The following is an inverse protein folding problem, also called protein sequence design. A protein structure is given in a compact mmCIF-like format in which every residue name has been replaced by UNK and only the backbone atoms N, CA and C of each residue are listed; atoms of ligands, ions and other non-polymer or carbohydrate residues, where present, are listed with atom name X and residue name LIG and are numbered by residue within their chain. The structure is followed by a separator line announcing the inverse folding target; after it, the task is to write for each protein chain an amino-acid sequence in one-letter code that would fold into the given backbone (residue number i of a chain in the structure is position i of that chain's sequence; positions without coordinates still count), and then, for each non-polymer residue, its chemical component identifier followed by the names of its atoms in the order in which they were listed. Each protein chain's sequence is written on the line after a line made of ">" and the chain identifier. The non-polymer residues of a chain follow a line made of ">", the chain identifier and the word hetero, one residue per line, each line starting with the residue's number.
data_IF_296317096893
#
_entry.id   IF_296317096893
#
_cell.length_a   1.000
_cell.length_b   1.000
_cell.length_c   1.000
_cell.angle_alpha   90.00
_cell.angle_beta   90.00
_cell.angle_gamma   90.00
#
_symmetry.space_group_name_H-M   'P 1'
#
loop_
_entity.id
_entity.type
_entity.pdbx_description
1 polymer ?
#
# COMPACT_ATOMS: atom_id res chain seq x y z
N UNK A 1 -44.37 -40.11 32.78
CA UNK A 1 -45.32 -38.85 32.59
C UNK A 1 -44.57 -37.93 31.78
N UNK A 2 -44.51 -37.81 30.42
CA UNK A 2 -44.55 -37.57 29.62
C UNK A 2 -45.42 -35.96 29.49
N UNK A 3 -45.00 -34.61 29.84
CA UNK A 3 -46.04 -33.81 29.01
C UNK A 3 -45.17 -32.44 29.46
N UNK A 4 -44.52 -31.27 29.32
CA UNK A 4 -44.90 -31.00 27.27
C UNK A 4 -44.43 -30.00 27.03
N UNK A 5 -44.61 -29.47 25.96
CA UNK A 5 -43.91 -29.06 24.57
C UNK A 5 -44.65 -27.65 24.76
N UNK A 6 -43.43 -26.61 24.37
CA UNK A 6 -44.43 -25.49 23.47
C UNK A 6 -45.13 -24.78 23.82
N UNK A 7 -44.79 -23.34 24.59
CA UNK A 7 -45.41 -21.79 23.47
C UNK A 7 -44.46 -20.98 23.66
N UNK A 8 -44.01 -20.17 22.92
CA UNK A 8 -44.20 -18.71 22.41
C UNK A 8 -43.18 -18.25 21.27
N UNK A 9 -43.00 -18.71 19.98
CA UNK A 9 -43.40 -18.20 18.50
C UNK A 9 -44.01 -16.99 18.36
N UNK A 10 -44.36 -16.06 18.74
CA UNK A 10 -45.31 -15.06 18.26
C UNK A 10 -44.64 -13.49 18.72
N UNK A 11 -44.89 -13.10 17.34
CA UNK A 11 -44.11 -11.27 17.08
C UNK A 11 -42.52 -11.31 16.56
N UNK A 12 -42.26 -11.21 15.74
CA UNK A 12 -42.73 -9.83 14.69
C UNK A 12 -42.20 -10.16 13.47
N UNK A 13 -42.91 -10.08 12.20
CA UNK A 13 -43.50 -10.15 11.20
C UNK A 13 -44.37 -9.01 11.02
N UNK A 14 -43.84 -8.05 10.90
CA UNK A 14 -44.34 -7.03 10.07
C UNK A 14 -43.40 -6.14 9.53
N UNK A 15 -43.10 -5.57 8.40
CA UNK A 15 -43.66 -4.59 7.39
C UNK A 15 -43.42 -5.27 6.10
N UNK A 16 -44.46 -5.41 5.40
CA UNK A 16 -44.61 -5.26 3.71
C UNK A 16 -45.73 -4.56 2.93
N UNK A 17 -45.99 -3.79 2.67
CA UNK A 17 -47.07 -3.25 1.42
C UNK A 17 -46.25 -1.68 1.15
N UNK A 18 -45.77 -1.39 0.47
CA UNK A 18 -46.43 -0.87 -1.16
C UNK A 18 -45.36 0.40 -1.92
N UNK A 19 -45.34 1.01 -2.88
CA UNK A 19 -45.99 0.47 -4.04
C UNK A 19 -45.09 0.96 -5.00
N UNK A 20 -45.68 0.58 -6.37
CA UNK A 20 -44.71 1.06 -7.43
C UNK A 20 -45.44 2.11 -8.38
N UNK A 21 -44.46 2.37 -8.72
CA UNK A 21 -44.69 3.50 -10.25
C UNK A 21 -43.16 3.48 -11.24
N UNK A 22 -43.17 2.98 -12.08
CA UNK A 22 -43.84 3.64 -13.32
C UNK A 22 -42.33 3.64 -14.54
N UNK A 23 -41.62 2.90 -15.39
CA UNK A 23 -41.29 3.06 -17.01
C UNK A 23 -40.92 4.37 -17.36
N UNK A 24 -39.41 4.19 -17.43
CA UNK A 24 -38.96 4.60 -18.71
C UNK A 24 -38.12 3.96 -19.83
N UNK A 25 -38.40 3.14 -20.65
CA UNK A 25 -37.55 2.77 -21.87
C UNK A 25 -36.86 3.62 -22.55
N UNK A 26 -35.84 3.80 -22.85
CA UNK A 26 -35.25 4.72 -24.23
C UNK A 26 -34.36 3.75 -24.81
N UNK A 27 -34.30 3.42 -25.65
CA UNK A 27 -34.06 2.99 -27.39
C UNK A 27 -32.78 2.58 -27.35
N UNK A 28 -32.35 1.64 -27.32
CA UNK A 28 -31.23 1.16 -28.74
C UNK A 28 -30.99 2.13 -29.59
N UNK A 29 -29.51 2.22 -29.98
CA UNK A 29 -29.20 3.03 -31.34
C UNK A 29 -28.01 1.53 -31.72
N UNK A 30 -28.50 0.97 -32.87
CA UNK A 30 -27.85 0.23 -33.43
C UNK A 30 -26.57 0.64 -34.56
N UNK A 31 -25.41 1.17 -34.37
CA UNK A 31 -24.52 1.73 -35.66
C UNK A 31 -24.02 0.50 -36.09
N UNK A 32 -24.69 0.17 -37.60
CA UNK A 32 -23.63 -0.83 -38.63
C UNK A 32 -23.00 0.38 -39.52
N UNK A 33 -22.03 -0.12 -40.17
CA UNK A 33 -22.04 0.35 -41.03
C UNK A 33 -20.41 -0.13 -41.19
N UNK A 34 -20.05 -1.31 -42.49
CA UNK A 34 -18.54 -1.96 -43.12
C UNK A 34 -17.87 -0.96 -44.01
N UNK A 35 -16.86 -0.77 -44.41
CA UNK A 35 -15.89 -0.52 -45.44
C UNK A 35 -14.57 -1.09 -45.05
N UNK A 36 -13.83 -1.47 -46.11
CA UNK A 36 -13.83 -1.97 -47.25
C UNK A 36 -12.00 -2.31 -47.42
N UNK A 37 -12.10 -3.45 -47.84
CA UNK A 37 -10.45 -3.55 -48.44
C UNK A 37 -9.92 -2.75 -49.75
N UNK A 38 -8.51 -2.84 -49.72
CA UNK A 38 -7.91 -2.80 -50.83
C UNK A 38 -6.31 -3.23 -50.48
N UNK A 39 -5.58 -4.22 -50.83
CA UNK A 39 -5.54 -4.55 -52.28
C UNK A 39 -3.70 -4.72 -52.47
N UNK A 40 -3.40 -5.20 -53.32
CA UNK A 40 -1.89 -4.94 -54.08
C UNK A 40 -0.84 -5.42 -53.00
N UNK A 41 -0.57 -6.69 -54.09
CA UNK A 41 1.10 -7.27 -54.08
C UNK A 41 1.51 -6.37 -55.05
N UNK A 42 3.37 -6.44 -54.14
CA UNK A 42 3.87 -7.08 -55.81
C UNK A 42 5.41 -6.94 -55.12
N UNK A 43 5.86 -7.99 -55.97
CA UNK A 43 6.93 -9.24 -55.96
C UNK A 43 7.78 -8.42 -56.57
N UNK A 44 9.40 -8.59 -56.80
CA UNK A 44 10.54 -8.74 -57.13
C UNK A 44 11.54 -8.85 -57.03
N UNK A 45 12.57 -9.88 -57.43
CA UNK A 45 13.57 -10.76 -56.48
C UNK A 45 15.08 -9.90 -57.22
N UNK A 46 15.54 -10.27 -56.18
CA UNK A 46 17.25 -10.64 -55.97
C UNK A 46 18.09 -10.53 -56.92
N UNK A 47 19.09 -9.56 -57.04
CA UNK A 47 20.56 -9.94 -57.58
C UNK A 47 21.27 -10.51 -56.36
N UNK A 48 22.49 -10.94 -56.73
CA UNK A 48 22.92 -11.62 -55.64
C UNK A 48 24.53 -10.68 -56.30
N UNK A 49 25.69 -10.96 -55.06
CA UNK A 49 26.95 -11.09 -55.29
C UNK A 49 27.35 -11.23 -54.18
N UNK A 50 28.83 -11.76 -53.72
CA UNK A 50 29.39 -11.82 -52.63
C UNK A 50 30.26 -11.13 -52.96
N UNK A 51 31.11 -10.76 -52.01
CA UNK A 51 32.15 -9.79 -51.06
C UNK A 51 33.15 -10.21 -49.81
N UNK A 52 33.73 -11.06 -49.60
CA UNK A 52 34.21 -10.88 -48.40
C UNK A 52 35.39 -10.20 -48.03
N UNK A 53 35.38 -9.44 -46.98
CA UNK A 53 36.63 -8.77 -46.75
C UNK A 53 36.28 -8.25 -45.12
N UNK A 54 37.13 -9.42 -44.44
CA UNK A 54 37.79 -8.97 -43.00
C UNK A 54 37.54 -7.12 -42.67
N UNK A 55 37.01 -6.98 -42.20
CA UNK A 55 37.21 -5.64 -41.18
C UNK A 55 36.80 -5.88 -39.36
N UNK A 56 37.83 -5.90 -38.78
CA UNK A 56 37.77 -5.99 -37.52
C UNK A 56 36.37 -4.83 -37.20
N UNK A 57 35.28 -5.23 -36.43
CA UNK A 57 34.38 -4.56 -35.70
C UNK A 57 35.11 -4.20 -34.76
N UNK A 58 35.88 -3.38 -34.47
CA UNK A 58 36.38 -2.13 -33.45
C UNK A 58 34.83 -2.13 -32.91
N UNK A 59 34.45 -2.83 -31.61
CA UNK A 59 33.42 -2.26 -30.86
C UNK A 59 33.86 -1.21 -30.06
N UNK A 60 33.71 0.08 -30.67
CA UNK A 60 33.49 1.27 -30.56
C UNK A 60 32.43 1.38 -29.63
N UNK A 61 32.55 1.49 -28.25
CA UNK A 61 31.69 0.84 -27.11
C UNK A 61 31.46 2.89 -27.41
N UNK A 62 30.60 3.31 -28.05
CA UNK A 62 29.80 4.72 -28.69
C UNK A 62 29.25 4.77 -26.63
N UNK A 63 30.27 5.18 -25.40
CA UNK A 63 29.68 5.85 -24.44
C UNK A 63 28.78 6.71 -24.99
N UNK A 64 27.47 6.83 -24.95
CA UNK A 64 26.44 7.44 -24.94
C UNK A 64 26.77 7.84 -23.49
N UNK A 65 27.15 8.94 -23.51
CA UNK A 65 26.71 9.79 -22.18
C UNK A 65 25.00 9.34 -21.66
N UNK A 66 25.47 8.22 -20.76
CA UNK A 66 24.14 7.93 -20.03
C UNK A 66 23.51 9.04 -19.27
N UNK A 67 22.75 9.91 -19.33
CA UNK A 67 22.10 10.23 -18.67
C UNK A 67 22.04 9.95 -17.42
N UNK A 68 22.54 10.59 -16.13
CA UNK A 68 22.37 10.04 -14.77
C UNK A 68 21.55 9.10 -14.60
N UNK A 69 21.57 7.78 -14.04
CA UNK A 69 20.72 6.54 -13.83
C UNK A 69 19.72 7.17 -12.88
N UNK A 70 18.49 7.53 -13.33
CA UNK A 70 17.32 8.37 -12.98
C UNK A 70 16.47 7.27 -11.87
N UNK A 71 17.39 7.66 -10.60
CA UNK A 71 16.72 6.89 -9.73
C UNK A 71 15.24 6.11 -9.99
N UNK A 72 14.39 5.21 -9.73
CA UNK A 72 13.45 4.91 -9.75
C UNK A 72 12.44 5.04 -8.91
N UNK A 73 12.60 6.18 -7.91
CA UNK A 73 12.20 6.51 -7.02
C UNK A 73 11.82 8.72 -6.52
N UNK A 74 12.08 8.71 -7.89
CA UNK A 74 11.80 10.54 -8.18
C UNK A 74 10.92 10.94 -7.34
N UNK A 75 9.71 10.25 -7.43
CA UNK A 75 8.27 10.57 -6.65
C UNK A 75 8.20 10.67 -4.54
N UNK A 76 9.72 10.15 -4.69
CA UNK A 76 9.43 9.93 -3.32
C UNK A 76 10.61 10.55 -2.27
N UNK A 77 11.31 11.36 -3.27
CA UNK A 77 12.78 11.80 -2.38
C UNK A 77 12.15 13.26 -3.15
N UNK A 78 13.34 14.67 -2.64
CA UNK A 78 13.56 15.51 -2.79
C UNK A 78 14.18 15.89 -4.07
N UNK A 79 14.14 16.63 -4.75
CA UNK A 79 14.79 16.78 -6.48
C UNK A 79 16.75 17.15 -6.14
N UNK A 80 16.88 17.26 -4.78
CA UNK A 80 18.08 17.65 -4.45
C UNK A 80 18.93 15.60 -4.62
N UNK A 81 18.52 14.92 -3.86
CA UNK A 81 18.59 13.80 -3.24
C UNK A 81 18.26 12.71 -4.35
N UNK A 82 17.82 13.02 -5.96
CA UNK A 82 17.31 11.89 -7.36
C UNK A 82 18.64 11.08 -7.47
N UNK A 83 19.65 11.28 -7.00
CA UNK A 83 20.87 10.70 -7.65
C UNK A 83 21.67 9.95 -6.42
N UNK A 84 21.53 9.65 -5.81
CA UNK A 84 21.90 9.28 -4.15
C UNK A 84 21.88 8.03 -3.97
N UNK A 85 22.49 7.07 -3.72
CA UNK A 85 22.30 5.76 -3.05
C UNK A 85 21.40 5.42 -2.27
N UNK A 86 20.96 4.25 -2.14
CA UNK A 86 20.01 4.14 -0.93
C UNK A 86 20.41 4.04 0.18
N UNK A 87 21.93 3.19 0.23
CA UNK A 87 22.54 3.59 1.41
C UNK A 87 23.01 4.59 1.88
N UNK A 88 23.06 5.90 1.09
CA UNK A 88 23.49 7.46 1.25
C UNK A 88 21.93 7.88 2.01
N UNK A 89 20.81 7.89 1.19
CA UNK A 89 19.46 7.77 1.85
C UNK A 89 18.99 7.27 3.16
N UNK A 90 19.31 6.46 3.19
CA UNK A 90 18.65 5.69 4.48
C UNK A 90 19.78 6.71 5.65
N UNK A 91 20.79 7.01 5.88
CA UNK A 91 21.55 7.70 6.56
C UNK A 91 21.10 9.24 6.47
N UNK A 92 20.50 9.45 5.88
CA UNK A 92 20.09 11.15 5.95
C UNK A 92 19.18 10.78 6.93
N UNK A 93 18.46 12.23 6.93
CA UNK A 93 17.33 12.89 7.71
C UNK A 93 16.11 12.76 6.97
N UNK A 94 14.75 12.65 7.38
CA UNK A 94 13.25 12.72 7.04
C UNK A 94 13.13 13.38 6.31
N UNK A 95 13.41 14.68 6.31
CA UNK A 95 13.43 16.04 5.14
C UNK A 95 13.47 15.44 3.91
N UNK A 96 14.47 14.28 3.39
CA UNK A 96 15.05 13.79 2.38
C UNK A 96 13.63 13.52 1.66
N UNK A 97 12.67 12.94 2.52
CA UNK A 97 11.04 12.63 2.15
C UNK A 97 10.41 13.79 1.30
N UNK A 98 10.04 13.78 0.02
CA UNK A 98 9.18 14.78 -0.23
C UNK A 98 7.61 14.30 0.84
N UNK A 99 7.38 15.66 0.52
CA UNK A 99 5.96 15.84 1.96
C UNK A 99 6.23 16.35 2.94
N UNK A 100 7.26 15.60 3.83
CA UNK A 100 8.06 15.98 5.06
C UNK A 100 8.41 17.91 5.21
N UNK A 101 7.48 18.47 5.92
CA UNK A 101 7.90 19.91 6.37
C UNK A 101 8.27 19.79 7.42
N UNK A 102 9.32 21.02 7.62
CA UNK A 102 9.48 21.55 9.73
C UNK A 102 8.97 20.90 10.42
N UNK A 103 7.50 21.49 10.38
CA UNK A 103 6.60 20.67 11.63
C UNK A 103 6.28 19.76 11.63
N UNK A 104 6.47 18.76 11.07
CA UNK A 104 6.68 17.12 10.66
C UNK A 104 7.79 16.55 11.09
N UNK A 105 8.76 17.27 11.11
CA UNK A 105 10.46 16.96 11.36
C UNK A 105 10.31 16.93 12.77
N UNK A 106 9.91 17.75 13.26
CA UNK A 106 9.79 18.20 14.92
C UNK A 106 8.99 17.03 15.57
N UNK A 107 7.98 16.99 15.04
CA UNK A 107 6.85 15.69 15.38
C UNK A 107 7.82 14.30 15.27
N UNK A 108 8.47 14.02 14.49
CA UNK A 108 9.23 12.55 14.13
C UNK A 108 10.25 12.76 15.21
N UNK A 109 11.01 13.90 15.29
CA UNK A 109 11.95 14.07 16.66
C UNK A 109 11.42 13.86 18.07
N UNK A 110 10.42 13.95 18.14
CA UNK A 110 9.85 14.12 19.50
C UNK A 110 9.66 12.28 19.73
N UNK A 111 9.29 11.79 18.84
CA UNK A 111 8.96 9.96 18.47
C UNK A 111 10.69 9.47 18.12
N UNK A 112 11.35 10.08 18.79
CA UNK A 112 13.34 9.32 18.46
C UNK A 112 13.39 9.17 17.03
N UNK A 113 12.57 9.65 16.14
CA UNK A 113 12.75 9.28 14.65
C UNK A 113 13.69 10.33 13.86
N UNK A 114 15.09 10.03 13.81
CA UNK A 114 15.66 11.61 13.03
C UNK A 114 15.59 10.74 11.63
N UNK A 115 16.10 9.42 11.15
CA UNK A 115 16.94 9.31 10.01
C UNK A 115 15.63 8.28 9.37
N UNK A 116 15.99 8.02 8.13
CA UNK A 116 14.97 7.70 7.21
C UNK A 116 15.41 5.92 7.35
N UNK A 117 16.54 5.78 8.13
CA UNK A 117 16.36 4.37 8.67
C UNK A 117 15.82 4.41 9.69
N UNK A 118 15.63 4.90 10.81
CA UNK A 118 14.55 5.19 11.83
C UNK A 118 13.51 4.69 11.91
N UNK A 119 12.82 5.45 10.58
CA UNK A 119 11.37 5.28 9.77
C UNK A 119 11.51 3.93 9.59
N UNK A 120 12.16 3.24 8.64
CA UNK A 120 11.94 2.00 7.97
C UNK A 120 12.14 0.86 9.10
N UNK A 121 12.54 0.98 10.09
CA UNK A 121 12.81 -0.08 11.01
C UNK A 121 11.64 0.59 12.70
N UNK A 122 10.50 0.91 12.12
CA UNK A 122 9.61 1.51 13.29
C UNK A 122 8.78 0.62 13.73
N UNK A 123 9.05 -0.06 14.62
CA UNK A 123 8.39 -0.91 15.60
C UNK A 123 7.12 -1.11 15.64
N UNK A 124 5.89 0.34 15.70
CA UNK A 124 4.82 0.34 15.56
C UNK A 124 3.87 0.40 14.21
N UNK A 125 4.95 0.60 13.29
CA UNK A 125 4.40 0.95 11.93
C UNK A 125 4.42 -0.72 11.63
N UNK A 126 5.68 -1.67 11.75
CA UNK A 126 5.35 -2.65 11.33
C UNK A 126 4.27 -3.88 12.03
N UNK A 127 4.26 -3.65 13.47
CA UNK A 127 2.73 -4.66 13.93
C UNK A 127 1.37 -3.60 13.35
N UNK A 128 1.13 -2.26 12.82
CA UNK A 128 0.01 -1.93 12.58
C UNK A 128 -0.03 -2.62 11.29
N UNK A 129 1.14 -2.48 10.93
CA UNK A 129 0.93 -2.88 9.02
C UNK A 129 0.47 -4.45 9.13
N UNK A 130 0.94 -5.46 9.87
CA UNK A 130 0.47 -6.94 10.34
C UNK A 130 -0.95 -6.54 10.50
N UNK A 131 -1.45 -6.01 11.54
CA UNK A 131 -2.66 -5.88 12.12
C UNK A 131 -3.71 -5.77 10.91
N UNK A 132 -3.41 -4.65 9.63
CA UNK A 132 -4.19 -4.03 8.69
C UNK A 132 -4.10 -5.43 8.00
N UNK A 133 -3.10 -5.67 6.94
CA UNK A 133 -3.39 -6.77 6.85
C UNK A 133 -4.21 -8.17 6.93
N UNK A 134 -4.06 -8.64 8.09
CA UNK A 134 -4.67 -9.65 8.92
C UNK A 134 -6.10 -9.86 9.07
N UNK A 135 -6.42 -8.16 9.25
CA UNK A 135 -7.75 -8.04 9.83
C UNK A 135 -8.91 -7.91 8.41
N UNK A 136 -8.03 -7.61 7.09
CA UNK A 136 -8.73 -8.55 5.93
C UNK A 136 -8.94 -9.79 5.60
N UNK A 137 -7.97 -10.73 6.48
CA UNK A 137 -8.56 -12.16 6.83
C UNK A 137 -9.20 -12.67 7.78
N UNK A 138 -9.83 -11.70 8.52
CA UNK A 138 -10.26 -12.47 9.26
C UNK A 138 -12.23 -12.80 8.62
N UNK A 139 -12.98 -14.00 8.92
CA UNK A 139 -14.05 -14.29 8.94
C UNK A 139 -15.08 -13.20 10.01
N UNK A 140 -16.24 -13.34 9.85
CA UNK A 140 -17.25 -12.30 10.11
C UNK A 140 -17.63 -13.03 11.54
N UNK A 141 -17.64 -14.33 11.61
CA UNK A 141 -17.56 -14.54 13.21
C UNK A 141 -16.76 -14.13 14.10
N UNK A 142 -15.63 -13.85 13.94
CA UNK A 142 -14.50 -13.48 14.72
C UNK A 142 -13.85 -14.20 15.30
N UNK A 143 -13.06 -14.15 16.43
CA UNK A 143 -12.28 -14.85 16.75
C UNK A 143 -12.53 -15.87 17.76
N UNK A 144 -12.11 -17.21 17.76
CA UNK A 144 -13.05 -18.25 18.88
C UNK A 144 -12.86 -18.28 20.23
N UNK A 145 -13.08 -18.30 21.38
CA UNK A 145 -12.86 -18.21 22.60
C UNK A 145 -12.20 -19.21 22.73
N UNK A 146 -11.69 -19.79 22.21
CA UNK A 146 -10.57 -21.16 22.74
C UNK A 146 -9.50 -20.44 22.06
N UNK A 147 -9.03 -19.50 21.21
CA UNK A 147 -7.93 -19.62 20.32
C UNK A 147 -6.85 -19.06 21.57
N UNK A 148 -6.13 -19.19 21.76
CA UNK A 148 -4.84 -18.71 22.64
C UNK A 148 -3.62 -18.11 21.63
N UNK A 149 -3.80 -17.63 20.77
CA UNK A 149 -2.71 -17.17 19.61
C UNK A 149 -3.21 -15.64 19.43
N UNK A 150 -2.65 -14.74 20.41
CA UNK A 150 -2.99 -13.26 20.33
C UNK A 150 -1.91 -12.54 19.70
N UNK A 151 -1.64 -11.38 19.67
CA UNK A 151 -0.48 -10.18 19.75
C UNK A 151 -0.63 -9.35 21.22
N UNK A 152 -0.68 -10.39 22.16
CA UNK A 152 -1.21 -9.77 23.22
C UNK A 152 0.04 -8.77 23.58
N UNK A 153 1.50 -9.06 23.01
CA UNK A 153 2.65 -8.21 23.46
C UNK A 153 2.75 -6.53 22.49
N UNK A 154 1.96 -6.51 21.63
CA UNK A 154 1.61 -5.71 21.22
C UNK A 154 0.49 -4.31 21.65
N UNK A 155 -0.13 -5.07 21.55
CA UNK A 155 -1.38 -4.00 22.14
C UNK A 155 -1.80 -4.29 23.44
N UNK A 156 -2.61 -2.76 23.91
CA UNK A 156 -2.74 -2.68 25.21
C UNK A 156 -3.57 -3.47 26.36
N UNK A 157 -3.44 -4.21 27.69
CA UNK A 157 -4.99 -5.14 27.94
C UNK A 157 -6.01 -4.71 27.69
N UNK A 158 -6.62 -3.71 27.42
CA UNK A 158 -7.59 -2.68 26.97
C UNK A 158 -8.21 -4.01 25.54
N UNK A 159 -7.73 -3.80 24.95
CA UNK A 159 -7.22 -4.77 23.54
C UNK A 159 -7.04 -6.25 23.19
N UNK A 160 -6.77 -6.91 24.08
CA UNK A 160 -6.27 -7.85 23.72
C UNK A 160 -7.17 -9.17 23.47
N UNK A 161 -8.36 -8.68 23.88
CA UNK A 161 -9.54 -9.84 23.25
C UNK A 161 -10.56 -9.40 22.71
N UNK A 162 -10.16 -8.15 21.32
CA UNK A 162 -10.80 -7.93 20.31
C UNK A 162 -10.41 -8.69 19.40
N UNK A 163 -11.33 -8.68 18.27
CA UNK A 163 -10.87 -8.75 16.81
C UNK A 163 -9.57 -7.88 16.22
N UNK A 164 -9.20 -8.08 15.24
CA UNK A 164 -8.24 -7.53 14.67
C UNK A 164 -8.81 -5.79 13.48
N UNK A 165 -10.05 -6.61 13.26
CA UNK A 165 -10.87 -5.26 12.37
C UNK A 165 -11.43 -4.32 13.85
N UNK A 166 -11.77 -4.50 15.17
CA UNK A 166 -11.67 -3.12 15.92
C UNK A 166 -10.16 -2.90 16.16
N UNK A 167 -9.52 -3.99 16.51
CA UNK A 167 -7.69 -3.39 16.88
C UNK A 167 -7.70 -1.96 15.69
N UNK A 168 -7.18 -2.33 14.63
CA UNK A 168 -7.58 -1.55 13.15
C UNK A 168 -8.12 -0.09 13.61
N UNK A 169 -9.48 0.09 13.92
CA UNK A 169 -10.30 0.98 14.28
C UNK A 169 -9.92 1.64 15.55
N UNK A 170 -8.77 1.24 16.49
CA UNK A 170 -8.55 1.78 17.89
C UNK A 170 -7.50 3.03 17.57
N UNK A 171 -7.52 4.01 18.45
CA UNK A 171 -6.58 4.76 18.45
C UNK A 171 -5.17 4.50 18.18
N UNK A 172 -4.20 4.69 17.80
CA UNK A 172 -2.79 4.82 18.14
C UNK A 172 -2.16 4.34 19.52
N UNK A 173 -2.94 5.60 21.00
CA UNK A 173 -2.32 4.80 21.99
C UNK A 173 -2.77 3.57 22.52
N UNK A 174 -3.51 1.97 21.32
CA UNK A 174 -3.84 0.71 21.67
C UNK A 174 -2.47 -0.12 22.04
N UNK A 175 -1.34 0.49 20.64
CA UNK A 175 -0.46 -0.19 21.09
C UNK A 175 0.31 -0.05 21.85
N UNK A 176 1.06 -1.03 22.77
CA UNK A 176 2.12 -1.39 23.81
C UNK A 176 3.03 -0.48 23.80
N UNK A 177 3.39 0.49 24.70
CA UNK A 177 4.72 1.06 24.51
C UNK A 177 4.31 2.43 23.57
N UNK A 178 3.35 3.09 23.33
CA UNK A 178 3.01 4.16 23.20
C UNK A 178 2.80 5.37 24.50
N UNK A 179 3.08 6.50 24.62
CA UNK A 179 3.01 7.21 25.53
C UNK A 179 1.09 8.10 25.01
N UNK A 180 0.34 8.19 25.98
CA UNK A 180 -0.27 9.50 25.13
C UNK A 180 0.27 10.68 24.84
N UNK A 181 0.98 11.25 24.87
CA UNK A 181 1.73 12.18 23.98
C UNK A 181 2.28 11.76 22.95
N UNK A 182 2.70 10.66 22.52
CA UNK A 182 2.89 9.97 20.95
C UNK A 182 2.20 9.84 20.61
N UNK A 183 0.33 9.55 21.10
CA UNK A 183 -0.27 9.55 20.67
C UNK A 183 -1.24 11.12 19.69
N UNK A 184 -0.84 11.95 20.69
CA UNK A 184 -1.49 13.63 20.18
C UNK A 184 -0.39 13.89 18.85
N UNK A 185 0.88 13.74 19.02
CA UNK A 185 1.75 13.65 17.89
C UNK A 185 1.80 13.29 16.66
N UNK A 186 0.87 11.76 16.56
CA UNK A 186 0.43 10.96 15.50
C UNK A 186 -0.61 11.18 15.43
N UNK A 187 -1.93 12.24 15.63
CA UNK A 187 -2.63 12.56 15.70
C UNK A 187 -2.17 13.81 15.06
N UNK A 188 -1.53 14.79 15.42
CA UNK A 188 -0.57 15.66 14.58
C UNK A 188 -0.18 15.64 13.21
N UNK A 189 0.06 14.69 13.13
CA UNK A 189 0.79 13.92 11.70
C UNK A 189 -0.33 13.40 10.89
N UNK A 190 -1.88 13.61 11.23
CA UNK A 190 -2.71 13.11 10.49
C UNK A 190 -3.24 11.40 10.63
N UNK A 191 -2.62 11.17 11.22
CA UNK A 191 -2.74 9.44 12.00
C UNK A 191 -3.55 9.30 13.32
N UNK A 192 -4.39 9.07 13.40
CA UNK A 192 -5.58 8.33 13.97
C UNK A 192 -5.50 7.24 14.74
N UNK A 193 -5.77 6.26 14.20
CA UNK A 193 -6.39 4.73 14.03
C UNK A 193 -4.97 4.08 13.61
N UNK A 194 -4.99 2.91 13.96
CA UNK A 194 -4.06 2.15 13.94
C UNK A 194 -4.21 1.90 12.58
N UNK A 195 -4.98 1.78 11.81
CA UNK A 195 -5.25 1.13 10.64
C UNK A 195 -4.17 2.62 9.83
N UNK A 196 -4.57 3.50 9.91
CA UNK A 196 -3.92 5.20 9.30
C UNK A 196 -2.12 4.86 9.50
N UNK A 197 -2.21 4.38 10.44
CA UNK A 197 -0.42 4.33 11.04
C UNK A 197 -0.04 2.97 10.16
N UNK A 198 -0.44 1.46 10.06
CA UNK A 198 -0.83 0.48 9.00
C UNK A 198 -0.38 1.09 7.51
N UNK A 199 -0.87 2.38 7.11
CA UNK A 199 -0.93 2.70 5.61
C UNK A 199 -0.29 3.89 5.62
N UNK A 200 0.44 4.62 6.40
CA UNK A 200 1.24 5.53 6.42
C UNK A 200 2.35 5.50 5.71
N UNK A 201 2.14 6.42 4.56
CA UNK A 201 2.84 6.32 3.13
C UNK A 201 4.94 6.02 3.39
N UNK A 202 5.35 7.47 4.66
CA UNK A 202 6.55 7.23 4.73
C UNK A 202 7.36 6.41 5.15
N UNK A 203 6.43 5.56 5.88
CA UNK A 203 7.14 4.56 6.58
C UNK A 203 7.44 3.04 5.39
N UNK A 204 5.99 2.63 4.84
CA UNK A 204 6.11 2.55 3.64
C UNK A 204 7.33 2.53 2.76
N UNK A 205 7.29 3.87 2.21
CA UNK A 205 8.90 3.81 1.21
C UNK A 205 10.08 3.69 2.01
N UNK A 206 10.49 4.12 3.02
CA UNK A 206 11.48 3.93 3.95
C UNK A 206 11.73 2.08 3.96
N UNK A 207 11.05 1.61 4.31
CA UNK A 207 11.11 0.00 3.97
C UNK A 207 11.25 -0.35 3.02
N UNK A 208 10.85 0.05 1.98
CA UNK A 208 11.18 -0.24 0.45
C UNK A 208 12.13 0.16 0.16
N UNK A 209 12.79 1.56 0.60
CA UNK A 209 14.20 1.89 0.80
C UNK A 209 15.32 0.71 1.31
N UNK A 210 14.71 1.07 2.22
CA UNK A 210 15.77 -0.25 2.89
C UNK A 210 15.91 -1.93 2.69
N UNK A 211 14.58 -2.36 2.17
CA UNK A 211 14.49 -3.49 1.38
C UNK A 211 15.41 -3.63 0.23
N UNK A 212 14.91 -2.54 -0.79
CA UNK A 212 16.06 -2.15 -2.27
C UNK A 212 17.26 -2.06 -1.61
N UNK A 213 17.49 -1.41 -0.36
CA UNK A 213 19.19 -0.91 -0.46
C UNK A 213 20.12 -2.26 -0.23
N UNK A 214 19.56 -3.29 0.49
CA UNK A 214 20.36 -4.73 0.14
C UNK A 214 20.56 -5.22 -0.95
N UNK A 215 20.21 -4.89 -2.30
CA UNK A 215 20.71 -5.61 -3.38
C UNK A 215 21.40 -4.21 -4.15
N UNK A 216 21.55 -3.32 -3.60
CA UNK A 216 22.58 -2.48 -4.29
C UNK A 216 24.27 -2.92 -4.28
N UNK A 217 24.77 -2.42 -5.06
CA UNK A 217 26.07 -3.14 -5.31
C UNK A 217 27.48 -1.43 -4.73
#
# INVERSE_FOLDING_TARGET
>A
RQRGEDKQDTQNRRWRTGNNHTLSAFSFHRFIVANTMISSMQSVRLVSRPFRMSCQRDFASSSKTALPPTLNCAKALIKQNEGDSFNSILKMDVTTLQGIGPKHQEQLYELRIQTVADLANFKYFHLAKAITVLAEQEEDDGRHSDAQMNIDKGVDKAYENKSFRDIAKAPVSALQGLTDEAGETFKQLGVKTVEDLGRFKFCSWAEAMQTAAKFEN
#
